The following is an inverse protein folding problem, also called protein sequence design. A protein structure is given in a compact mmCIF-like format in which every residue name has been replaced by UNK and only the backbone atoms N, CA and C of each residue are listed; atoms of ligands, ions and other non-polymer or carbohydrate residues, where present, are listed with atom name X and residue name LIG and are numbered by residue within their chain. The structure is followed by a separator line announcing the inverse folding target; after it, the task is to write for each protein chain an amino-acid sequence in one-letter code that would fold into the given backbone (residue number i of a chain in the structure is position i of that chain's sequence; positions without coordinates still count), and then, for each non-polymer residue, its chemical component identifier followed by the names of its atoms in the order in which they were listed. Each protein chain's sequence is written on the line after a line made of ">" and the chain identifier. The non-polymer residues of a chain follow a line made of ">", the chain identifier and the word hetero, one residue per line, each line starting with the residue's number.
data_IF_868038777125
#
_entry.id   IF_868038777125
#
_cell.length_a   1.000
_cell.length_b   1.000
_cell.length_c   1.000
_cell.angle_alpha   90.00
_cell.angle_beta   90.00
_cell.angle_gamma   90.00
#
_symmetry.space_group_name_H-M   'P 1'
#
loop_
_entity.id
_entity.type
_entity.pdbx_description
1 polymer ?
#
# COMPACT_ATOMS: atom_id res chain seq x y z
N UNK A 1 10.19 -13.98 6.15
CA UNK A 1 8.73 -14.50 5.91
C UNK A 1 8.05 -15.37 6.67
N UNK A 2 8.99 -16.10 7.88
CA UNK A 2 8.22 -17.25 8.75
C UNK A 2 8.05 -16.50 10.07
N UNK A 3 8.17 -15.65 10.08
CA UNK A 3 7.79 -14.64 11.51
C UNK A 3 7.07 -14.45 10.91
N UNK A 4 6.59 -14.12 9.87
CA UNK A 4 5.09 -12.91 9.47
C UNK A 4 4.07 -13.82 9.50
N UNK A 5 4.55 -14.85 8.72
CA UNK A 5 3.46 -16.29 8.62
C UNK A 5 3.23 -16.59 9.75
N UNK A 6 4.27 -16.80 10.35
CA UNK A 6 3.89 -17.23 11.95
C UNK A 6 2.73 -16.56 13.09
N UNK A 7 3.02 -14.76 12.85
CA UNK A 7 2.25 -14.24 13.66
C UNK A 7 1.18 -13.88 12.92
N UNK A 8 1.22 -14.24 11.68
CA UNK A 8 -0.02 -13.71 10.77
C UNK A 8 -1.24 -15.38 10.78
N UNK A 9 -0.90 -16.10 10.93
CA UNK A 9 -1.34 -17.43 10.80
C UNK A 9 -1.78 -17.68 9.29
N UNK A 10 -1.41 -16.93 8.18
CA UNK A 10 -1.20 -17.02 6.92
C UNK A 10 0.22 -17.09 6.04
N UNK A 11 -0.27 -17.96 4.51
CA UNK A 11 0.80 -17.80 4.35
C UNK A 11 1.35 -16.67 3.12
N UNK A 12 2.29 -16.14 2.72
CA UNK A 12 2.53 -14.75 2.50
C UNK A 12 2.21 -14.98 0.81
N UNK A 13 1.87 -14.29 0.81
CA UNK A 13 1.41 -14.06 -1.01
C UNK A 13 2.75 -12.75 -1.47
N UNK A 14 4.13 -13.50 -2.45
CA UNK A 14 5.16 -12.47 -2.77
C UNK A 14 4.71 -12.61 -4.44
N UNK A 15 4.42 -13.65 -4.92
CA UNK A 15 4.39 -14.14 -5.91
C UNK A 15 2.89 -14.68 -6.70
N UNK A 16 2.86 -14.05 -8.54
CA UNK A 16 1.83 -15.02 -8.78
C UNK A 16 1.91 -16.36 -8.90
N UNK A 17 0.28 -16.55 -8.79
CA UNK A 17 0.12 -18.26 -8.50
C UNK A 17 -0.15 -18.79 -10.26
N UNK A 18 0.29 -19.59 -10.17
CA UNK A 18 0.23 -20.58 -11.55
C UNK A 18 -1.34 -20.73 -12.27
N UNK A 19 -1.66 -20.74 -13.61
CA UNK A 19 -3.24 -21.40 -13.80
C UNK A 19 -2.94 -22.72 -13.49
N UNK A 20 -4.64 -22.45 -12.47
CA UNK A 20 -5.17 -24.00 -12.10
C UNK A 20 -4.94 -23.81 -10.47
N UNK A 21 -3.93 -23.14 -9.74
CA UNK A 21 -3.42 -22.92 -8.46
C UNK A 21 -4.52 -22.49 -7.91
N UNK A 22 -5.52 -23.00 -6.94
CA UNK A 22 -6.65 -22.84 -6.04
C UNK A 22 -6.18 -21.46 -5.22
N UNK A 23 -7.11 -20.27 -5.19
CA UNK A 23 -6.75 -19.00 -4.62
C UNK A 23 -6.65 -19.08 -3.16
N UNK A 24 -5.34 -19.04 -2.66
CA UNK A 24 -5.16 -19.01 -1.04
C UNK A 24 -5.48 -18.68 -0.09
N UNK A 25 -5.93 -17.38 -0.20
CA UNK A 25 -6.71 -16.79 1.04
C UNK A 25 -8.42 -16.27 0.55
N UNK A 26 -8.67 -16.03 1.85
CA UNK A 26 -10.26 -15.33 1.72
C UNK A 26 -10.43 -14.24 1.17
N UNK A 27 -10.92 -13.97 0.48
CA UNK A 27 -11.05 -12.03 -0.31
C UNK A 27 -10.85 -11.55 1.01
N UNK A 28 -10.40 -10.28 0.47
CA UNK A 28 -10.15 -9.41 1.65
C UNK A 28 -11.07 -8.49 1.77
N UNK A 29 -11.59 -8.03 2.85
CA UNK A 29 -12.56 -6.88 3.16
C UNK A 29 -11.96 -5.66 3.61
N UNK A 30 -10.88 -5.64 3.59
CA UNK A 30 -9.80 -4.46 3.62
C UNK A 30 -8.89 -4.54 3.59
N UNK A 31 -7.94 -3.52 2.45
CA UNK A 31 -6.25 -3.40 2.59
C UNK A 31 -5.70 -2.30 3.19
N UNK A 32 -4.82 -2.47 3.69
CA UNK A 32 -3.61 -1.81 3.84
C UNK A 32 -2.11 -1.15 3.23
N UNK A 33 -1.77 -0.73 2.84
CA UNK A 33 -0.69 -0.09 2.30
C UNK A 33 0.26 0.39 2.89
N UNK A 34 1.67 -0.61 3.78
CA UNK A 34 2.22 0.34 4.27
C UNK A 34 3.61 -0.42 4.56
N UNK A 35 4.49 0.19 4.20
CA UNK A 35 4.77 1.36 3.14
C UNK A 35 4.56 1.76 2.40
N UNK A 36 3.65 2.69 1.95
CA UNK A 36 3.40 3.12 0.78
C UNK A 36 5.00 3.83 0.14
N UNK A 37 5.57 2.94 -0.87
CA UNK A 37 6.63 3.59 -1.34
C UNK A 37 6.55 4.82 -2.66
N UNK A 38 7.54 5.83 -2.53
CA UNK A 38 7.18 6.58 -4.42
C UNK A 38 7.15 5.65 -5.56
N UNK A 39 7.87 4.22 -5.49
CA UNK A 39 7.70 3.71 -6.99
C UNK A 39 5.71 2.85 -6.84
N UNK A 40 5.95 2.65 -5.57
CA UNK A 40 3.81 1.76 -5.42
C UNK A 40 3.28 3.17 -5.86
N UNK A 41 3.68 4.26 -5.33
CA UNK A 41 2.05 5.22 -5.53
C UNK A 41 2.60 5.49 -7.15
N UNK A 42 3.50 5.72 -7.48
CA UNK A 42 3.56 6.41 -8.84
C UNK A 42 2.71 5.48 -9.90
N UNK A 43 3.37 3.69 -9.35
CA UNK A 43 2.96 2.88 -10.38
C UNK A 43 1.34 2.92 -10.49
N UNK A 44 0.72 2.90 -9.27
CA UNK A 44 -0.32 1.97 -9.17
C UNK A 44 -1.20 3.36 -9.62
N UNK A 45 -0.91 4.78 -9.36
CA UNK A 45 -1.85 6.03 -9.85
C UNK A 45 -1.73 5.71 -11.54
N UNK A 46 -0.36 5.39 -12.30
CA UNK A 46 -0.23 5.07 -13.04
C UNK A 46 -1.30 3.95 -14.33
N UNK A 47 -2.02 3.00 -12.97
CA UNK A 47 -2.29 1.66 -13.70
C UNK A 47 -1.04 0.77 -13.88
N UNK A 48 -0.07 0.83 -13.68
CA UNK A 48 0.95 -0.33 -13.74
C UNK A 48 0.44 -1.69 -13.10
N UNK A 49 0.56 -2.49 -13.01
CA UNK A 49 0.37 -3.73 -11.99
C UNK A 49 1.33 -4.68 -12.56
N UNK A 50 2.63 -4.47 -12.50
CA UNK A 50 4.06 -5.37 -12.71
C UNK A 50 4.48 -6.18 -11.37
N UNK A 51 3.85 -5.88 -9.98
CA UNK A 51 3.69 -7.04 -9.22
C UNK A 51 2.76 -7.12 -8.62
N UNK A 52 2.81 -8.55 -8.28
CA UNK A 52 1.23 -9.07 -7.29
C UNK A 52 0.51 -8.06 -6.33
N UNK A 53 1.48 -7.01 -5.79
CA UNK A 53 0.59 -6.25 -4.97
C UNK A 53 0.02 -5.20 -5.83
N UNK A 54 0.34 -4.57 -6.74
CA UNK A 54 -0.48 -3.81 -7.52
C UNK A 54 -1.46 -4.58 -8.55
N UNK A 55 -1.06 -5.89 -8.63
CA UNK A 55 -1.98 -6.20 -9.42
C UNK A 55 -3.66 -6.54 -8.41
N UNK A 56 -3.33 -7.02 -6.93
CA UNK A 56 -4.26 -7.00 -5.74
C UNK A 56 -4.87 -5.57 -5.64
N UNK A 57 -4.34 -3.98 -5.93
CA UNK A 57 -4.48 -2.91 -5.45
C UNK A 57 -5.33 -2.39 -6.70
N UNK A 58 -4.94 -2.91 -8.12
CA UNK A 58 -5.31 -1.99 -9.11
C UNK A 58 -6.97 -2.60 -9.02
N UNK A 59 -7.75 -3.44 -8.52
CA UNK A 59 -9.22 -4.44 -8.65
C UNK A 59 -9.99 -3.83 -7.55
N UNK A 60 -9.38 -3.51 -6.39
CA UNK A 60 -9.80 -3.57 -5.20
C UNK A 60 -10.73 -2.08 -4.86
N UNK A 61 -10.53 -0.98 -5.26
CA UNK A 61 -11.04 -0.10 -5.18
C UNK A 61 -12.86 -0.01 -5.64
N UNK A 62 -12.46 -0.62 -6.81
CA UNK A 62 -14.13 -1.08 -7.86
C UNK A 62 -14.55 -1.95 -7.63
N UNK A 63 -13.84 -3.03 -6.44
CA UNK A 63 -14.97 -4.20 -6.10
C UNK A 63 -15.32 -3.69 -4.94
N UNK A 64 -15.37 -2.42 -4.01
CA UNK A 64 -15.54 -1.70 -3.28
C UNK A 64 -15.05 -2.39 -1.77
N UNK A 65 -13.48 -2.71 -1.62
CA UNK A 65 -12.63 -3.21 -1.09
C UNK A 65 -11.95 -1.30 -0.41
N UNK A 66 -12.34 -0.98 1.18
CA UNK A 66 -11.77 0.23 1.30
C UNK A 66 -9.89 0.10 1.07
N UNK A 67 -9.23 0.98 0.73
CA UNK A 67 -7.85 0.45 0.57
C UNK A 67 -7.04 1.95 1.41
N UNK A 68 -6.66 1.57 2.74
CA UNK A 68 -6.02 2.96 3.41
C UNK A 68 -4.12 2.71 2.71
N UNK A 69 -3.50 4.16 2.36
CA UNK A 69 -2.23 3.85 1.60
C UNK A 69 -1.58 4.92 3.18
N UNK A 70 0.07 4.66 3.21
CA UNK A 70 0.11 5.02 4.12
C UNK A 70 1.52 5.63 3.62
N UNK A 71 1.72 6.90 3.06
CA UNK A 71 3.13 7.06 2.09
C UNK A 71 3.91 7.08 2.76
N UNK A 72 5.38 6.69 2.52
CA UNK A 72 6.52 6.76 3.22
C UNK A 72 7.46 7.19 1.72
N UNK A 73 7.92 8.35 2.36
CA UNK A 73 8.65 9.24 0.80
C UNK A 73 10.31 9.94 1.79
N UNK A 74 11.09 9.80 1.47
CA UNK A 74 12.39 10.14 1.78
C UNK A 74 11.70 11.96 1.44
N UNK A 75 12.71 13.23 1.96
CA UNK A 75 12.10 14.38 1.20
C UNK A 75 12.21 15.10 -0.23
N UNK A 76 13.35 14.09 -0.70
CA UNK A 76 13.97 14.58 -2.15
C UNK A 76 12.74 13.89 -3.60
N UNK A 77 12.14 12.40 -2.56
CA UNK A 77 10.63 11.85 -3.30
C UNK A 77 9.85 12.97 -3.05
N UNK A 78 9.85 13.42 -2.26
CA UNK A 78 8.42 14.09 -2.26
C UNK A 78 8.64 15.52 -2.70
N UNK A 79 9.44 15.86 -2.99
CA UNK A 79 10.08 17.31 -4.22
C UNK A 79 9.42 16.70 -5.03
N UNK A 80 9.16 15.61 -5.53
CA UNK A 80 9.40 15.35 -6.75
C UNK A 80 8.10 15.50 -6.88
N UNK A 81 7.83 16.60 -8.40
CA UNK A 81 5.97 16.60 -8.38
C UNK A 81 5.20 15.35 -9.08
N UNK A 82 5.74 13.85 -9.00
CA UNK A 82 4.73 13.42 -9.57
C UNK A 82 4.00 12.35 -8.62
N UNK A 83 4.98 12.15 -6.71
CA UNK A 83 3.71 11.90 -5.75
C UNK A 83 2.67 12.25 -5.46
N UNK A 84 3.21 13.85 -5.68
CA UNK A 84 1.83 14.64 -5.25
C UNK A 84 0.53 14.30 -6.30
N UNK A 85 1.07 14.18 -7.50
CA UNK A 85 -0.13 13.92 -8.35
C UNK A 85 -0.84 12.45 -8.26
N UNK A 86 -0.17 11.76 -8.03
CA UNK A 86 -0.11 10.17 -7.97
C UNK A 86 -1.11 9.97 -6.88
N UNK A 87 -0.78 10.62 -5.40
CA UNK A 87 -1.35 10.50 -4.20
C UNK A 87 -3.07 11.35 -4.50
N UNK A 88 -3.19 12.01 -5.55
CA UNK A 88 -4.43 12.89 -5.90
C UNK A 88 -5.17 12.61 -6.40
N UNK A 89 -4.52 11.63 -7.65
CA UNK A 89 -5.40 10.10 -8.26
C UNK A 89 -5.93 9.46 -7.49
N UNK A 90 -5.16 8.88 -6.62
CA UNK A 90 -5.57 7.76 -5.84
C UNK A 90 -6.46 8.27 -4.64
N UNK A 91 -6.75 9.12 -4.30
CA UNK A 91 -8.19 9.54 -3.42
C UNK A 91 -8.95 9.86 -4.73
N UNK A 92 -8.84 10.15 -5.43
CA UNK A 92 -9.91 10.01 -6.62
C UNK A 92 -10.51 8.68 -7.33
N UNK A 93 -9.63 8.06 -6.92
CA UNK A 93 -10.36 6.40 -6.79
C UNK A 93 -10.04 5.83 -5.56
N UNK A 94 -10.83 6.55 -5.05
CA UNK A 94 -11.72 6.02 -3.68
C UNK A 94 -10.43 5.52 -2.22
N UNK A 95 -9.10 5.38 -2.76
CA UNK A 95 -7.98 5.17 -1.10
C UNK A 95 -8.13 6.22 -0.63
N UNK A 96 -7.87 5.70 1.19
CA UNK A 96 -8.06 6.48 1.86
C UNK A 96 -6.60 6.70 2.20
N UNK A 97 -6.05 8.11 1.89
CA UNK A 97 -4.66 8.22 1.91
C UNK A 97 -4.02 8.93 3.59
N UNK A 98 -3.07 8.46 4.20
CA UNK A 98 -3.35 8.88 5.50
C UNK A 98 -1.91 10.01 5.35
N UNK A 99 -1.82 10.58 6.66
CA UNK A 99 -0.44 11.63 6.92
C UNK A 99 0.63 10.97 6.55
N UNK A 100 1.89 11.72 6.30
CA UNK A 100 2.97 11.34 5.74
C UNK A 100 3.74 12.56 6.18
N UNK A 101 5.01 12.44 6.81
CA UNK A 101 6.11 13.75 6.82
C UNK A 101 7.14 12.72 6.29
N UNK A 102 7.60 13.83 5.26
CA UNK A 102 9.15 13.16 4.75
C UNK A 102 10.14 13.00 5.59
N UNK A 103 10.94 11.98 5.46
CA UNK A 103 12.14 11.98 6.51
C UNK A 103 13.42 12.59 5.42
N UNK A 104 14.11 12.30 5.99
CA UNK A 104 15.42 12.90 5.43
C UNK A 104 16.37 11.50 4.81
N UNK A 105 16.56 12.09 3.61
CA UNK A 105 17.11 10.80 2.45
C UNK A 105 18.69 10.82 3.25
N UNK A 106 18.41 8.81 2.85
CA UNK A 106 19.62 8.13 3.45
C UNK A 106 19.86 8.19 5.24
N UNK A 107 18.69 8.43 5.65
CA UNK A 107 18.79 8.25 6.98
C UNK A 107 18.10 6.95 8.32
N UNK A 108 18.94 6.96 9.11
CA UNK A 108 18.45 5.61 9.78
C UNK A 108 17.31 6.17 10.40
N UNK A 109 15.93 5.68 11.20
CA UNK A 109 15.37 6.08 11.81
C UNK A 109 14.05 6.72 11.96
N UNK A 110 13.74 6.95 10.54
CA UNK A 110 12.67 7.96 9.49
C UNK A 110 11.10 6.29 9.73
N UNK A 111 11.34 5.24 10.13
CA UNK A 111 10.51 4.27 10.80
C UNK A 111 9.87 4.08 12.27
N UNK A 112 10.87 5.42 13.01
CA UNK A 112 10.73 5.76 14.53
C UNK A 112 8.91 6.31 14.97
N UNK A 113 8.80 7.35 13.70
CA UNK A 113 7.66 7.70 13.24
C UNK A 113 6.47 7.55 12.73
N UNK A 114 6.76 6.33 11.88
CA UNK A 114 5.82 5.95 11.22
C UNK A 114 4.44 5.00 11.78
N UNK A 115 3.69 6.09 11.98
CA UNK A 115 2.77 5.57 12.29
C UNK A 115 1.44 4.35 12.04
N UNK A 116 1.88 3.19 12.00
CA UNK A 116 1.21 2.17 11.16
C UNK A 116 -0.13 2.09 11.28
N UNK A 117 -0.74 2.41 12.68
CA UNK A 117 -2.26 2.59 13.38
C UNK A 117 -2.61 3.20 12.57
N UNK A 118 -2.21 3.95 11.62
CA UNK A 118 -3.60 4.85 10.88
C UNK A 118 -4.03 4.19 10.06
N UNK A 119 -3.39 3.56 9.15
CA UNK A 119 -4.17 2.53 8.34
C UNK A 119 -5.49 1.89 9.03
N UNK A 120 -5.48 1.47 10.38
CA UNK A 120 -6.45 1.18 11.06
C UNK A 120 -7.54 2.02 11.22
N UNK A 121 -7.02 3.46 11.55
CA UNK A 121 -8.01 4.56 11.80
C UNK A 121 -8.53 4.64 10.48
N UNK A 122 -8.13 5.06 9.86
CA UNK A 122 -8.67 4.97 8.14
C UNK A 122 -9.48 3.71 7.70
N UNK A 123 -9.27 2.96 8.24
CA UNK A 123 -10.48 1.26 7.52
C UNK A 123 -11.32 1.44 8.80
N UNK A 124 -11.14 1.98 9.82
CA UNK A 124 -12.67 1.41 10.62
C UNK A 124 -13.87 3.17 10.09
N UNK A 125 -14.86 1.96 9.98
CA UNK A 125 -16.28 2.88 9.55
C UNK A 125 -16.76 3.85 10.45
N UNK A 126 -17.09 4.79 10.04
CA UNK A 126 -17.53 6.03 10.51
C UNK A 126 -18.96 5.58 11.12
#
# INVERSE_FOLDING_TARGET
>A
MEAVEAQTGHPIRSAWRSPGEPRPTRPAVAIAVAPASFNTVNKWAAGISDSLALGVLREAPAMGIPVAVLPYLNSAQDAHPAPRRSLARLREMGALIGSHEPHRPKASGGADHYRLEEALELLVPA
#
